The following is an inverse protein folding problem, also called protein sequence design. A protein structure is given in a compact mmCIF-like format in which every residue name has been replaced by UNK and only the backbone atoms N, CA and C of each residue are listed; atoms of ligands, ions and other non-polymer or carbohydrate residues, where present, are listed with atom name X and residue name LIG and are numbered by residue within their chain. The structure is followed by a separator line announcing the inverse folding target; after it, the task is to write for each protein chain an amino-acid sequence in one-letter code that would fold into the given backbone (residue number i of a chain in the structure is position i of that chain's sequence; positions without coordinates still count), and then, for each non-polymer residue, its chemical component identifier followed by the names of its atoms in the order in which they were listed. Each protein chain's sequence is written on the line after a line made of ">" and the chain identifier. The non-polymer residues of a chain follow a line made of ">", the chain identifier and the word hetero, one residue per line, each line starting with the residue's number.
data_IF_561006611833
#
_entry.id   IF_561006611833
#
_cell.length_a   1.000
_cell.length_b   1.000
_cell.length_c   1.000
_cell.angle_alpha   90.00
_cell.angle_beta   90.00
_cell.angle_gamma   90.00
#
_symmetry.space_group_name_H-M   'P 1'
#
loop_
_entity.id
_entity.type
_entity.pdbx_description
1 polymer ?
#
# COMPACT_ATOMS: atom_id res chain seq x y z
N UNK A 1 51.24 -5.36 15.91
CA UNK A 1 50.20 -5.99 15.39
C UNK A 1 48.89 -4.96 15.51
N UNK A 2 48.98 -4.22 14.51
CA UNK A 2 47.96 -2.88 14.01
C UNK A 2 46.62 -3.87 13.54
N UNK A 3 45.33 -3.61 14.36
CA UNK A 3 44.27 -4.02 13.67
C UNK A 3 43.60 -3.13 12.08
N UNK A 4 44.05 -4.21 10.75
CA UNK A 4 43.52 -3.36 10.07
C UNK A 4 42.04 -2.85 9.92
N UNK A 5 42.24 -1.73 8.91
CA UNK A 5 41.13 -0.90 8.95
C UNK A 5 39.57 -1.60 8.56
N UNK A 6 38.35 -1.54 8.68
CA UNK A 6 37.43 -1.99 8.40
C UNK A 6 36.55 -0.88 7.15
N UNK A 7 36.61 -1.49 6.04
CA UNK A 7 36.12 -0.94 4.68
C UNK A 7 34.71 -0.96 5.18
N UNK A 8 33.87 -0.28 5.14
CA UNK A 8 32.64 0.41 5.14
C UNK A 8 31.66 -0.85 3.25
N UNK A 9 31.04 -1.45 3.47
CA UNK A 9 30.49 -1.99 2.73
C UNK A 9 28.93 -1.16 1.76
N UNK A 10 29.61 -0.66 1.30
CA UNK A 10 29.00 0.13 -0.11
C UNK A 10 27.58 0.02 -0.20
N UNK A 11 26.76 0.90 0.31
CA UNK A 11 25.77 0.67 0.41
C UNK A 11 24.55 0.87 -0.51
N UNK A 12 25.25 0.30 -2.26
CA UNK A 12 24.93 0.90 -3.63
C UNK A 12 23.91 0.03 -3.90
N UNK A 13 24.00 -1.30 -3.96
CA UNK A 13 22.80 -2.13 -4.47
C UNK A 13 21.41 -1.93 -3.39
N UNK A 14 20.87 -1.52 -2.78
CA UNK A 14 19.71 -1.27 -2.21
C UNK A 14 19.21 -0.16 -3.67
N UNK A 15 20.34 0.24 -4.16
CA UNK A 15 19.11 1.12 -5.22
C UNK A 15 18.45 0.92 -6.32
N UNK A 16 18.55 -0.22 -6.38
CA UNK A 16 18.47 -0.90 -7.73
C UNK A 16 17.26 -1.34 -7.53
N UNK A 17 16.80 -2.17 -6.58
CA UNK A 17 15.38 -2.46 -6.55
C UNK A 17 14.12 -1.72 -5.80
N UNK A 18 14.36 -0.20 -5.84
CA UNK A 18 13.34 0.59 -5.34
C UNK A 18 12.72 1.56 -6.39
N UNK A 19 13.53 1.47 -7.70
CA UNK A 19 13.20 2.38 -8.95
C UNK A 19 11.87 2.71 -9.68
N UNK A 20 11.54 0.68 -9.80
CA UNK A 20 10.21 1.30 -10.21
C UNK A 20 8.93 1.43 -9.78
N UNK A 21 8.93 1.48 -8.24
CA UNK A 21 7.61 1.97 -7.73
C UNK A 21 7.23 3.37 -7.34
N UNK A 22 8.58 3.97 -7.05
CA UNK A 22 8.28 5.56 -7.02
C UNK A 22 7.99 5.97 -8.48
N UNK A 23 8.01 5.66 -9.38
CA UNK A 23 7.56 6.17 -10.57
C UNK A 23 6.12 6.12 -10.41
N UNK A 24 5.63 5.05 -9.80
CA UNK A 24 3.83 4.41 -9.51
C UNK A 24 3.42 5.80 -8.70
N UNK A 25 4.10 6.30 -7.36
CA UNK A 25 3.46 7.35 -6.84
C UNK A 25 3.76 8.97 -7.96
N UNK A 26 4.52 8.93 -8.56
CA UNK A 26 4.22 9.96 -9.47
C UNK A 26 3.25 10.23 -10.33
N UNK A 27 3.23 9.03 -11.62
CA UNK A 27 1.98 9.15 -12.26
C UNK A 27 0.78 9.26 -11.27
N UNK A 28 0.43 9.03 -10.17
CA UNK A 28 -1.23 9.01 -9.41
C UNK A 28 -1.30 11.15 -9.21
N UNK A 29 -0.30 11.37 -8.95
CA UNK A 29 -0.07 12.87 -8.41
C UNK A 29 -0.26 13.87 -10.21
N UNK A 30 0.15 13.25 -10.63
CA UNK A 30 0.56 14.40 -12.18
C UNK A 30 -1.14 14.56 -13.22
N UNK A 31 -1.15 13.32 -12.84
CA UNK A 31 -2.44 13.49 -13.34
C UNK A 31 -4.39 13.93 -13.07
N UNK A 32 -3.67 14.45 -11.92
CA UNK A 32 -4.75 15.18 -11.03
C UNK A 32 -4.77 16.95 -11.04
N UNK A 33 -3.80 17.22 -12.15
CA UNK A 33 -3.60 18.48 -12.43
C UNK A 33 -3.80 18.80 -14.01
N UNK A 34 -5.26 18.45 -14.52
CA UNK A 34 -5.41 19.35 -16.06
C UNK A 34 -7.13 19.19 -16.02
N UNK A 35 -7.93 19.83 -15.01
CA UNK A 35 -9.34 20.69 -15.48
C UNK A 35 -9.16 21.89 -15.51
N UNK A 36 -9.22 22.46 -16.52
CA UNK A 36 -9.84 23.40 -17.26
C UNK A 36 -8.90 24.24 -17.51
N UNK A 37 -9.34 24.37 -19.08
CA UNK A 37 -9.91 25.39 -19.93
C UNK A 37 -10.39 25.56 -20.56
N UNK A 38 -11.59 26.13 -20.58
CA UNK A 38 -13.23 25.51 -21.42
C UNK A 38 -12.62 26.26 -22.42
N UNK A 39 -12.54 26.42 -23.93
CA UNK A 39 -13.50 27.53 -24.70
C UNK A 39 -14.11 26.85 -25.71
N UNK A 40 -15.71 27.50 -25.82
CA UNK A 40 -17.06 27.60 -26.52
C UNK A 40 -16.67 27.18 -28.12
N UNK A 41 -16.86 26.20 -28.96
CA UNK A 41 -17.48 26.09 -29.97
C UNK A 41 -17.10 24.98 -30.96
N UNK A 42 -18.35 24.25 -31.37
CA UNK A 42 -18.64 23.71 -32.14
C UNK A 42 -20.14 23.01 -32.62
N UNK A 43 -20.64 23.77 -32.70
CA UNK A 43 -22.24 23.10 -33.09
C UNK A 43 -21.97 21.78 -34.48
N UNK A 44 -22.19 20.56 -33.65
CA UNK A 44 -22.80 19.71 -34.37
C UNK A 44 -23.71 18.65 -33.90
N UNK A 45 -24.76 19.16 -34.19
CA UNK A 45 -26.00 18.19 -33.93
C UNK A 45 -25.95 16.65 -33.72
N UNK A 46 -26.32 15.88 -32.61
CA UNK A 46 -26.63 15.01 -32.21
C UNK A 46 -27.60 14.88 -31.45
N UNK A 47 -28.89 13.85 -31.95
CA UNK A 47 -30.30 13.75 -30.80
C UNK A 47 -29.79 13.68 -29.96
N UNK A 48 -30.86 14.44 -28.63
CA UNK A 48 -31.29 13.84 -27.40
C UNK A 48 -31.85 12.68 -27.11
N UNK A 49 -31.05 11.34 -27.50
CA UNK A 49 -31.82 10.18 -26.59
C UNK A 49 -31.87 10.58 -24.95
N UNK A 50 -33.22 10.98 -24.40
CA UNK A 50 -33.24 11.04 -23.20
C UNK A 50 -33.04 9.67 -22.66
N UNK A 51 -31.49 9.75 -22.09
CA UNK A 51 -31.26 8.50 -20.93
C UNK A 51 -32.25 9.04 -19.88
N UNK A 52 -33.57 8.19 -19.64
CA UNK A 52 -34.09 8.34 -18.62
C UNK A 52 -32.72 8.30 -17.54
N UNK A 53 -32.52 9.57 -16.72
CA UNK A 53 -31.75 9.72 -15.48
C UNK A 53 -32.76 8.82 -14.59
N UNK A 54 -31.79 7.99 -14.37
CA UNK A 54 -31.74 6.69 -12.71
C UNK A 54 -31.41 7.46 -12.15
N UNK A 55 -32.39 8.21 -11.13
CA UNK A 55 -32.54 8.86 -9.99
C UNK A 55 -30.91 8.90 -8.93
N UNK A 56 -30.55 9.41 -8.45
CA UNK A 56 -28.82 9.15 -8.22
C UNK A 56 -29.32 8.26 -6.64
N UNK A 57 -28.65 7.47 -6.36
CA UNK A 57 -29.18 6.09 -5.31
C UNK A 57 -28.52 7.30 -4.23
N UNK A 58 -29.51 7.90 -3.39
CA UNK A 58 -29.08 8.13 -2.25
C UNK A 58 -27.62 7.41 -1.46
N UNK A 59 -26.56 7.55 -1.35
CA UNK A 59 -25.50 7.32 -0.96
C UNK A 59 -25.72 7.35 0.47
N UNK A 60 -25.80 6.85 0.94
CA UNK A 60 -26.30 6.96 2.51
C UNK A 60 -24.43 7.91 2.61
N UNK A 61 -23.47 8.47 3.20
CA UNK A 61 -22.67 8.82 3.64
C UNK A 61 -22.29 7.99 4.58
N UNK A 62 -22.80 8.54 5.63
CA UNK A 62 -22.83 8.03 7.18
C UNK A 62 -23.03 6.65 7.55
N UNK A 63 -23.89 5.84 6.56
CA UNK A 63 -23.54 4.31 6.58
C UNK A 63 -22.37 4.00 5.77
N UNK A 64 -21.96 4.84 5.38
CA UNK A 64 -20.11 4.19 4.65
C UNK A 64 -19.33 4.56 5.42
N UNK A 65 -19.36 6.03 6.14
CA UNK A 65 -18.44 6.44 7.57
C UNK A 65 -18.30 5.33 8.62
N UNK A 66 -19.91 5.33 9.13
CA UNK A 66 -19.69 4.10 9.67
C UNK A 66 -18.98 3.42 9.60
N UNK A 67 -19.36 2.28 8.57
CA UNK A 67 -18.55 0.97 8.29
C UNK A 67 -17.51 1.40 8.21
N UNK A 68 -16.52 2.21 7.50
CA UNK A 68 -14.97 2.69 7.79
C UNK A 68 -14.44 2.73 8.62
N UNK A 69 -15.30 3.34 10.00
CA UNK A 69 -14.57 3.64 11.48
C UNK A 69 -14.66 1.93 12.21
N UNK A 70 -16.09 1.26 11.82
CA UNK A 70 -15.80 -0.10 12.53
C UNK A 70 -14.09 -1.17 11.77
N UNK A 71 -14.25 -0.60 10.48
CA UNK A 71 -13.23 -1.48 10.10
C UNK A 71 -11.45 -0.62 10.50
N UNK A 72 -11.92 0.54 11.24
CA UNK A 72 -10.43 0.92 11.89
C UNK A 72 -10.49 0.64 13.15
N UNK A 73 -11.49 0.22 14.11
CA UNK A 73 -11.28 -0.14 15.45
C UNK A 73 -11.37 -2.13 15.20
N UNK A 74 -11.40 -2.42 14.41
CA UNK A 74 -11.08 -3.85 14.12
C UNK A 74 -9.37 -4.17 14.07
N UNK A 75 -8.72 -5.15 14.65
CA UNK A 75 -7.83 -5.53 14.84
C UNK A 75 -6.76 -5.83 13.39
N UNK A 76 -5.77 -5.11 13.44
CA UNK A 76 -4.74 -4.86 12.26
C UNK A 76 -4.71 -6.15 11.30
N UNK A 77 -4.90 -7.42 11.74
CA UNK A 77 -4.88 -8.67 10.60
C UNK A 77 -6.37 -8.74 10.05
N UNK A 78 -7.34 -7.98 10.54
CA UNK A 78 -8.52 -8.35 9.99
C UNK A 78 -8.69 -7.28 8.62
N UNK A 79 -8.16 -5.93 8.62
CA UNK A 79 -8.49 -4.67 7.98
C UNK A 79 -8.19 -5.46 6.21
N UNK A 80 -9.40 -4.79 5.74
CA UNK A 80 -9.13 -5.27 4.95
C UNK A 80 -8.86 -4.51 3.45
N UNK A 81 -8.40 -4.90 2.23
CA UNK A 81 -7.73 -3.46 1.31
C UNK A 81 -9.15 -2.73 0.95
N UNK A 82 -8.52 -1.25 0.59
CA UNK A 82 -9.62 -0.28 0.16
C UNK A 82 -10.12 -0.87 -0.80
N UNK A 83 -9.92 -1.54 -1.96
CA UNK A 83 -10.14 -2.28 -2.83
C UNK A 83 -11.55 -3.00 -2.48
N UNK A 84 -11.67 -3.75 -1.23
CA UNK A 84 -12.48 -4.86 -0.70
C UNK A 84 -13.73 -4.31 -0.20
N UNK A 85 -13.23 -3.47 0.42
CA UNK A 85 -14.31 -2.32 1.60
C UNK A 85 -14.97 -1.78 0.47
N UNK A 86 -14.40 -1.44 -0.79
CA UNK A 86 -15.62 -0.37 -1.21
C UNK A 86 -16.40 -1.73 -2.43
N UNK A 87 -15.45 -2.38 -2.68
CA UNK A 87 -16.61 -4.07 -2.92
C UNK A 87 -17.72 -4.09 -2.48
N UNK A 88 -17.46 -4.41 -0.89
CA UNK A 88 -18.33 -5.06 -0.24
C UNK A 88 -19.57 -3.16 0.45
N UNK A 89 -19.22 -2.59 0.18
CA UNK A 89 -19.92 -1.08 -0.23
C UNK A 89 -20.69 -1.17 -1.40
N UNK A 90 -20.73 -1.88 -2.58
CA UNK A 90 -21.20 -1.53 -3.64
C UNK A 90 -21.10 -0.04 -4.55
N UNK A 91 -19.57 0.74 -4.08
CA UNK A 91 -19.28 1.97 -4.06
C UNK A 91 -17.85 1.87 -4.75
N UNK A 92 -18.19 3.13 -5.84
CA UNK A 92 -16.60 2.95 -6.35
C UNK A 92 -15.39 3.62 -5.15
N UNK A 93 -14.13 2.93 -5.37
CA UNK A 93 -12.79 2.88 -4.52
C UNK A 93 -12.75 4.78 -4.57
N UNK A 94 -12.71 5.54 -6.00
CA UNK A 94 -12.76 7.19 -6.09
C UNK A 94 -13.62 7.87 -5.75
N UNK A 95 -14.74 7.28 -4.99
CA UNK A 95 -15.62 8.41 -4.28
C UNK A 95 -15.26 8.06 -3.32
N UNK A 96 -15.09 7.04 -2.50
CA UNK A 96 -14.34 6.69 -1.23
C UNK A 96 -13.50 7.37 -1.10
N UNK A 97 -12.29 7.43 -1.89
CA UNK A 97 -11.03 8.16 -1.22
C UNK A 97 -11.17 9.93 -1.51
N UNK A 98 -12.31 10.13 -2.27
CA UNK A 98 -12.61 11.62 -2.69
C UNK A 98 -13.55 12.01 -1.41
N UNK A 99 -14.85 11.61 -0.33
CA UNK A 99 -15.62 12.14 0.74
C UNK A 99 -14.90 11.59 1.60
N UNK A 100 -14.24 10.22 1.63
CA UNK A 100 -13.52 9.87 3.22
C UNK A 100 -12.17 9.90 2.82
N UNK A 101 -11.35 11.11 2.49
CA UNK A 101 -9.76 10.97 2.01
C UNK A 101 -8.98 10.43 3.61
N UNK A 102 -9.69 11.11 5.05
CA UNK A 102 -8.54 10.99 5.82
C UNK A 102 -8.63 9.15 6.93
N UNK A 103 -10.00 9.03 6.60
CA UNK A 103 -10.64 7.38 6.77
C UNK A 103 -9.57 6.35 5.77
N UNK A 104 -9.25 6.59 4.68
CA UNK A 104 -8.86 6.12 3.80
C UNK A 104 -7.43 5.89 4.02
N UNK A 105 -6.50 6.90 4.33
CA UNK A 105 -5.48 7.00 5.34
C UNK A 105 -5.18 6.57 6.12
N UNK A 106 -5.96 6.31 7.09
CA UNK A 106 -5.90 5.79 8.27
C UNK A 106 -5.93 4.00 8.08
N UNK A 107 -6.74 3.99 7.39
CA UNK A 107 -7.30 2.26 6.95
C UNK A 107 -5.89 1.57 6.09
N UNK A 108 -5.07 2.39 5.32
CA UNK A 108 -4.12 2.27 4.77
C UNK A 108 -2.83 2.33 5.21
N UNK A 109 -2.18 3.10 6.43
CA UNK A 109 -1.31 3.42 7.29
C UNK A 109 -1.10 2.02 7.97
N UNK A 110 -2.81 1.52 8.83
CA UNK A 110 -2.56 0.34 9.75
C UNK A 110 -2.28 -0.73 9.07
N UNK A 111 -3.06 -0.40 7.58
CA UNK A 111 -2.98 -2.00 7.14
C UNK A 111 -1.51 -2.49 6.69
N UNK A 112 -0.21 -1.35 6.63
CA UNK A 112 1.05 -0.90 6.24
C UNK A 112 1.43 -1.08 7.40
N UNK A 113 1.57 -0.67 8.22
CA UNK A 113 1.75 -1.33 9.84
C UNK A 113 2.00 -2.61 10.56
N UNK A 114 0.55 -3.35 9.95
CA UNK A 114 0.87 -4.81 10.13
C UNK A 114 1.60 -5.60 9.62
N UNK A 115 1.64 -4.83 8.43
CA UNK A 115 2.72 -5.84 7.41
C UNK A 115 4.19 -5.88 7.34
N UNK A 116 4.61 -4.61 7.57
CA UNK A 116 5.64 -4.17 8.46
C UNK A 116 5.80 -4.99 9.56
N UNK A 117 5.33 -5.10 10.49
CA UNK A 117 5.71 -6.04 11.60
C UNK A 117 5.66 -7.81 11.15
N UNK A 118 5.01 -8.37 10.78
CA UNK A 118 4.95 -9.22 10.11
C UNK A 118 6.42 -9.47 9.57
N UNK A 119 6.51 -8.75 8.77
CA UNK A 119 7.78 -8.91 7.84
C UNK A 119 9.51 -8.80 8.91
N UNK A 120 8.60 -7.79 9.71
CA UNK A 120 10.19 -7.82 10.74
C UNK A 120 10.27 -8.89 11.48
N UNK A 121 8.92 -9.67 11.72
CA UNK A 121 8.39 -10.60 12.87
C UNK A 121 9.17 -12.15 11.92
N UNK A 122 8.81 -12.72 11.14
CA UNK A 122 9.11 -12.96 9.91
C UNK A 122 10.97 -13.27 9.37
N UNK A 123 11.68 -11.69 9.51
CA UNK A 123 12.94 -11.59 9.51
C UNK A 123 13.91 -12.12 10.71
N UNK A 124 13.32 -11.81 12.08
CA UNK A 124 13.89 -12.03 13.18
C UNK A 124 13.66 -13.88 13.55
N UNK A 125 12.37 -14.21 13.05
CA UNK A 125 12.11 -15.82 13.24
C UNK A 125 13.43 -16.86 12.18
N UNK A 126 13.72 -15.80 10.98
CA UNK A 126 14.73 -16.63 10.09
C UNK A 126 16.16 -16.39 10.50
N UNK A 127 16.39 -15.11 11.26
CA UNK A 127 17.71 -15.16 11.91
C UNK A 127 18.08 -16.05 13.30
N UNK A 128 16.98 -16.08 14.04
CA UNK A 128 17.20 -16.66 15.30
C UNK A 128 17.41 -18.22 14.64
N UNK A 129 16.82 -18.67 13.95
CA UNK A 129 17.10 -20.17 13.34
C UNK A 129 18.18 -20.51 12.70
N UNK A 130 18.69 -19.39 11.96
CA UNK A 130 20.10 -19.26 11.31
C UNK A 130 21.45 -19.36 12.69
N UNK A 131 20.92 -18.86 13.41
CA UNK A 131 21.42 -18.47 15.18
C UNK A 131 21.91 -19.90 15.90
N UNK A 132 20.57 -20.78 15.69
CA UNK A 132 20.56 -22.01 16.60
C UNK A 132 20.99 -23.14 16.00
N UNK A 133 21.14 -23.53 14.56
CA UNK A 133 21.72 -24.27 13.76
C UNK A 133 23.22 -23.69 13.48
N UNK A 134 23.97 -22.75 13.55
CA UNK A 134 25.29 -22.27 13.65
C UNK A 134 25.55 -22.67 15.15
N UNK A 135 25.14 -22.13 16.23
CA UNK A 135 25.43 -22.57 17.96
C UNK A 135 25.18 -24.08 17.54
N UNK A 136 24.55 -25.22 17.12
CA UNK A 136 24.27 -26.61 17.22
C UNK A 136 25.52 -27.02 16.32
N UNK A 137 25.76 -26.57 15.42
CA UNK A 137 27.06 -27.27 14.74
C UNK A 137 28.46 -26.70 15.59
N UNK A 138 28.47 -25.55 15.69
CA UNK A 138 30.01 -25.01 16.93
C UNK A 138 29.96 -26.35 17.79
N UNK A 139 28.58 -26.64 18.59
CA UNK A 139 28.59 -27.78 19.50
C UNK A 139 28.92 -28.90 19.31
N UNK A 140 28.68 -29.43 17.58
CA UNK A 140 29.39 -30.61 17.17
C UNK A 140 30.70 -30.51 16.75
N UNK A 141 31.14 -29.65 16.88
CA UNK A 141 32.88 -29.67 16.37
C UNK A 141 32.83 -29.60 14.53
N UNK A 142 31.50 -29.28 14.23
CA UNK A 142 31.50 -28.79 12.54
C UNK A 142 31.53 -27.59 12.22
N UNK A 143 32.85 -26.88 12.04
CA UNK A 143 33.15 -26.14 11.18
C UNK A 143 33.12 -25.75 9.03
N UNK A 144 32.07 -24.85 9.13
CA UNK A 144 32.11 -24.39 7.68
C UNK A 144 33.12 -24.80 7.18
N UNK A 145 34.37 -26.06 6.40
CA UNK A 145 35.17 -25.54 5.52
C UNK A 145 34.68 -25.46 4.15
N UNK A 146 35.29 -24.50 3.52
CA UNK A 146 35.03 -24.21 2.39
C UNK A 146 35.89 -25.52 1.40
N UNK A 147 35.19 -26.51 0.72
CA UNK A 147 35.45 -26.91 -0.33
C UNK A 147 35.45 -26.29 -1.73
#
# INVERSE_FOLDING_TARGET
>A
MKPDSYEPLEWYDLKLLILPKFLYLIFLTINFSSSVFASPENLAKAQPHQQKRISPRSCDLNQIENFLNQHLEQSPDLISPLTIIAKNLKVDKKFISRYFRDLCQKIVAKRLSYKKDCYLDSLKQCCNEVEQVTKMLFKQGEYPTED
#
